data_IF_319676228691
#
_entry.id   IF_319676228691
#
_cell.length_a   1.000
_cell.length_b   1.000
_cell.length_c   1.000
_cell.angle_alpha   90.00
_cell.angle_beta   90.00
_cell.angle_gamma   90.00
#
_symmetry.space_group_name_H-M   'P 1'
#
loop_
_entity.id
_entity.type
_entity.pdbx_description
1 polymer ?
#
# COMPACT_ATOMS: atom_id res chain seq x y z
N UNK A 1 18.32 -16.66 -12.12
CA UNK A 1 18.15 -16.67 -10.67
C UNK A 1 16.66 -16.67 -10.63
N UNK A 2 15.94 -17.70 -9.84
CA UNK A 2 14.33 -17.32 -9.93
C UNK A 2 14.18 -16.40 -8.84
N UNK A 3 13.72 -15.11 -8.95
CA UNK A 3 13.05 -14.24 -8.27
C UNK A 3 11.86 -14.28 -7.53
N UNK A 4 12.56 -15.52 -6.80
CA UNK A 4 11.33 -14.93 -5.71
C UNK A 4 10.65 -14.22 -4.71
N UNK A 5 9.37 -13.81 -4.88
CA UNK A 5 8.94 -12.67 -4.66
C UNK A 5 8.23 -12.86 -3.13
N UNK A 6 9.52 -12.55 -1.78
CA UNK A 6 8.87 -12.65 -0.69
C UNK A 6 8.64 -11.61 0.15
N UNK A 7 8.08 -11.50 1.20
CA UNK A 7 7.27 -10.42 2.01
C UNK A 7 8.21 -9.35 2.42
N UNK A 8 9.46 -9.87 2.25
CA UNK A 8 10.91 -8.22 2.25
C UNK A 8 10.57 -7.53 1.24
N UNK A 9 10.17 -8.16 0.40
CA UNK A 9 9.72 -7.24 -0.96
C UNK A 9 9.22 -5.96 -0.65
N UNK A 10 7.64 -6.35 -0.10
CA UNK A 10 6.78 -5.72 -0.25
C UNK A 10 6.84 -4.58 0.72
N UNK A 11 7.95 -5.18 1.96
CA UNK A 11 7.86 -4.32 3.11
C UNK A 11 9.30 -3.30 2.57
N UNK A 12 10.27 -3.24 1.84
CA UNK A 12 10.93 -2.02 1.29
C UNK A 12 10.14 -1.50 0.41
N UNK A 13 9.32 -1.91 -0.49
CA UNK A 13 7.94 -0.95 -1.08
C UNK A 13 7.36 0.23 -0.41
N UNK A 14 7.02 -0.18 1.04
CA UNK A 14 6.25 0.32 2.20
C UNK A 14 7.17 1.55 2.39
N UNK A 15 8.63 1.00 3.21
CA UNK A 15 9.11 2.05 3.50
C UNK A 15 9.51 3.01 2.86
N UNK A 16 9.82 2.72 1.53
CA UNK A 16 10.64 3.64 0.16
C UNK A 16 9.38 4.46 -0.41
N UNK A 17 8.22 3.81 -0.22
CA UNK A 17 7.17 4.73 -0.41
C UNK A 17 6.14 5.79 0.91
N UNK A 18 7.02 5.38 2.21
CA UNK A 18 6.97 6.31 3.24
C UNK A 18 8.14 7.58 3.18
N UNK A 19 9.25 7.02 2.72
CA UNK A 19 10.49 8.05 2.07
C UNK A 19 9.94 8.89 1.03
N UNK A 20 9.58 8.63 0.41
CA UNK A 20 8.49 9.85 -0.58
C UNK A 20 7.85 10.40 -0.10
N UNK A 21 6.89 9.94 0.37
CA UNK A 21 5.96 11.20 1.83
C UNK A 21 6.71 11.91 1.99
N UNK A 22 7.66 11.71 2.65
CA UNK A 22 8.42 12.77 3.72
C UNK A 22 8.90 13.37 2.62
N UNK A 23 10.02 13.48 1.74
CA UNK A 23 9.95 14.18 0.74
C UNK A 23 9.01 15.44 -0.04
N UNK A 24 7.97 14.49 -0.13
CA UNK A 24 6.89 15.11 -0.88
C UNK A 24 5.49 14.71 -0.29
N UNK A 25 5.04 15.56 0.68
CA UNK A 25 4.01 15.50 1.20
C UNK A 25 2.71 15.48 0.20
N UNK A 26 2.28 14.12 0.27
CA UNK A 26 0.95 14.26 -0.85
C UNK A 26 -0.12 13.55 -0.14
N UNK A 27 0.11 12.96 0.89
CA UNK A 27 -0.59 12.18 1.65
C UNK A 27 -0.92 11.07 0.68
N UNK A 28 -0.86 10.29 -0.27
CA UNK A 28 -1.44 9.58 -1.25
C UNK A 28 -0.41 8.55 -0.97
N UNK A 29 1.24 8.97 -1.14
CA UNK A 29 1.98 7.39 -0.87
C UNK A 29 2.32 6.91 0.75
N UNK A 30 1.51 7.83 1.23
CA UNK A 30 1.47 7.25 3.06
C UNK A 30 0.17 5.91 2.27
N UNK A 31 -0.73 6.13 1.41
CA UNK A 31 -1.57 5.28 1.33
C UNK A 31 -1.62 4.53 0.80
N UNK A 32 -0.10 4.46 -0.12
CA UNK A 32 0.47 3.09 -0.94
C UNK A 32 1.35 2.42 -0.09
N UNK A 33 1.89 2.89 0.77
CA UNK A 33 2.89 2.21 1.74
C UNK A 33 1.78 1.37 3.13
N UNK A 34 0.78 2.02 3.40
CA UNK A 34 0.29 1.10 3.88
C UNK A 34 -0.34 -0.34 3.09
N UNK A 35 -0.70 -0.17 2.26
CA UNK A 35 -1.57 -1.17 0.80
C UNK A 35 -0.06 -2.05 0.87
N UNK A 36 1.06 -1.62 0.65
CA UNK A 36 2.17 -2.53 0.44
C UNK A 36 2.31 -3.46 1.62
N UNK A 37 2.61 -2.83 3.10
CA UNK A 37 2.62 -3.32 4.24
C UNK A 37 1.90 -4.29 4.26
N UNK A 38 0.54 -3.84 4.41
CA UNK A 38 -0.79 -5.17 4.66
C UNK A 38 -0.92 -6.20 3.32
N UNK A 39 -0.14 -5.88 2.31
CA UNK A 39 0.06 -7.30 1.40
C UNK A 39 1.18 -7.91 1.77
N UNK A 40 2.48 -7.22 2.39
CA UNK A 40 3.95 -7.95 3.05
C UNK A 40 2.99 -8.74 3.93
N UNK A 41 1.97 -8.29 5.01
CA UNK A 41 1.94 -9.08 6.14
C UNK A 41 1.16 -10.75 5.65
N UNK A 42 0.13 -10.12 4.63
CA UNK A 42 -0.84 -11.18 3.61
C UNK A 42 0.07 -12.42 3.49
N UNK A 43 1.70 -11.94 2.64
CA UNK A 43 2.71 -12.82 2.62
C UNK A 43 3.04 -13.86 3.58
N UNK A 44 3.41 -12.72 5.08
CA UNK A 44 4.30 -13.52 5.45
C UNK A 44 2.91 -14.16 6.50
N UNK A 45 2.02 -14.47 6.71
CA UNK A 45 0.84 -14.89 6.97
C UNK A 45 0.15 -16.31 6.21
N UNK A 46 0.61 -15.82 4.65
CA UNK A 46 0.11 -17.05 3.35
C UNK A 46 1.95 -17.19 2.65
N UNK A 47 2.52 -17.41 3.12
CA UNK A 47 3.72 -17.75 1.68
C UNK A 47 3.69 -18.70 0.98
N UNK A 48 2.49 -19.57 0.57
CA UNK A 48 2.70 -20.38 -0.37
C UNK A 48 1.81 -19.15 -1.70
N UNK A 49 1.37 -17.96 -1.33
CA UNK A 49 0.92 -17.34 -1.89
C UNK A 49 1.37 -16.61 -3.51
N UNK A 50 1.34 -17.25 -4.14
CA UNK A 50 1.40 -17.20 -6.07
C UNK A 50 1.62 -15.16 -5.82
N UNK A 51 1.90 -14.89 -7.29
CA UNK A 51 3.20 -13.37 -7.08
C UNK A 51 1.82 -12.24 -7.47
N UNK A 52 0.61 -13.29 -8.52
CA UNK A 52 -0.21 -12.76 -9.21
C UNK A 52 -1.44 -12.56 -8.01
N UNK A 53 -1.88 -12.87 -6.85
CA UNK A 53 -2.75 -12.66 -5.47
C UNK A 53 -1.79 -11.64 -5.18
N UNK A 54 -0.23 -11.35 -4.81
CA UNK A 54 0.28 -10.36 -4.19
C UNK A 54 -0.30 -8.75 -4.41
N UNK A 55 0.11 -8.31 -6.30
CA UNK A 55 -0.05 -7.89 -7.28
C UNK A 55 -1.20 -7.59 -7.14
N UNK A 56 -2.52 -8.51 -6.93
CA UNK A 56 -3.77 -8.25 -6.99
C UNK A 56 -4.14 -7.55 -5.75
N UNK A 57 -3.91 -7.90 -4.74
CA UNK A 57 -4.09 -7.56 -2.95
C UNK A 57 -3.45 -6.48 -3.02
N UNK A 58 -2.55 -6.00 -3.44
CA UNK A 58 -1.77 -4.56 -3.41
C UNK A 58 -2.89 -3.40 -4.31
N UNK A 59 -3.21 -4.04 -5.39
CA UNK A 59 -3.98 -3.17 -6.29
C UNK A 59 -5.22 -2.92 -5.83
N UNK A 60 -5.98 -3.79 -5.19
CA UNK A 60 -7.30 -3.98 -4.75
C UNK A 60 -7.10 -2.82 -3.09
N UNK A 61 -6.30 -2.69 -2.33
CA UNK A 61 -6.01 -2.36 -0.96
C UNK A 61 -5.27 -0.85 -1.38
N UNK A 62 -4.84 -0.46 -2.23
CA UNK A 62 -4.61 0.70 -3.19
C UNK A 62 -5.63 1.46 -3.63
N UNK A 63 -6.11 1.10 -4.50
CA UNK A 63 -7.39 1.35 -4.91
C UNK A 63 -8.82 1.92 -3.74
N UNK A 64 -8.67 1.06 -2.56
CA UNK A 64 -10.09 0.83 -1.46
C UNK A 64 -8.98 2.22 -0.96
N UNK A 65 -7.85 2.17 -0.77
CA UNK A 65 -7.07 3.58 0.47
C UNK A 65 -7.58 4.98 -0.10
N UNK A 66 -7.51 4.97 -1.71
CA UNK A 66 -7.53 6.40 -2.37
C UNK A 66 -9.43 6.47 -2.10
N UNK A 67 -10.26 5.40 -2.56
CA UNK A 67 -11.52 5.77 -2.85
C UNK A 67 -12.20 5.99 -0.57
N UNK A 68 -11.58 5.68 -0.07
CA UNK A 68 -11.97 6.14 1.49
C UNK A 68 -10.96 7.38 1.52
N UNK A 69 -9.96 7.76 1.15
CA UNK A 69 -9.66 8.76 1.41
C UNK A 69 -10.77 10.12 0.62
N UNK A 70 -11.05 9.76 -0.60
CA UNK A 70 -11.61 10.80 -1.42
C UNK A 70 -12.59 10.73 -0.64
N UNK A 71 -13.64 9.47 -0.29
CA UNK A 71 -14.89 9.87 0.81
C UNK A 71 -14.92 10.55 1.40
N UNK A 72 -13.86 10.54 3.04
CA UNK A 72 -13.58 11.37 3.80
C UNK A 72 -13.27 12.69 3.70
N UNK A 73 -12.92 12.72 2.56
CA UNK A 73 -12.33 14.28 2.08
C UNK A 73 -13.81 15.58 1.79
N UNK A 74 -14.45 14.68 1.35
CA UNK A 74 -16.14 14.93 0.63
C UNK A 74 -16.97 15.22 1.69
N UNK A 75 -16.83 14.42 2.89
CA UNK A 75 -17.94 14.61 4.11
C UNK A 75 -17.43 15.69 4.82
N UNK A 76 -16.34 16.24 4.78
CA UNK A 76 -15.87 17.37 6.09
C UNK A 76 -15.46 18.36 5.25
N UNK A 77 -16.57 19.15 5.21
CA UNK A 77 -16.24 20.48 4.46
C UNK A 77 -15.10 21.62 5.49
N UNK A 78 -14.20 22.17 5.15
CA UNK A 78 -13.89 22.78 6.09
C UNK A 78 -14.44 23.84 6.37
N UNK A 79 -15.22 24.21 7.54
CA UNK A 79 -16.05 25.14 7.79
C UNK A 79 -15.05 26.61 7.93
N UNK A 80 -15.29 27.39 6.96
CA UNK A 80 -14.46 29.11 7.13
C UNK A 80 -15.12 29.58 7.97
#
# INVERSE_FOLDING_TARGET
MEVVMDFWHWWIIAVVLVIIEILAPTFFALWMAIAAFMTGVALFLMPEMQWEYQVFLFATLSVISIVVWRHYYIKNPIAT
#
